data_IF_296297684084
#
_entry.id   IF_296297684084
#
_cell.length_a   1.000
_cell.length_b   1.000
_cell.length_c   1.000
_cell.angle_alpha   90.00
_cell.angle_beta   90.00
_cell.angle_gamma   90.00
#
_symmetry.space_group_name_H-M   'P 1'
#
loop_
_entity.id
_entity.type
_entity.pdbx_description
1 polymer ?
#
# COMPACT_ATOMS: atom_id res chain seq x y z
N UNK A 1 18.10 -29.52 57.24
CA UNK A 1 19.29 -29.40 55.88
C UNK A 1 19.05 -28.45 55.12
N UNK A 2 18.78 -27.06 55.28
CA UNK A 2 18.98 -26.28 54.19
C UNK A 2 19.75 -25.91 52.95
N UNK A 3 19.27 -26.42 51.63
CA UNK A 3 20.42 -25.87 50.74
C UNK A 3 19.95 -24.13 50.40
N UNK A 4 20.60 -23.43 50.29
CA UNK A 4 20.54 -22.21 49.86
C UNK A 4 21.03 -21.95 48.40
N UNK A 5 20.28 -21.74 47.67
CA UNK A 5 20.21 -21.72 46.58
C UNK A 5 21.16 -20.02 46.43
N UNK A 6 22.72 -20.45 45.61
CA UNK A 6 23.77 -19.44 45.67
C UNK A 6 23.67 -19.18 43.95
N UNK A 7 23.09 -18.20 43.02
CA UNK A 7 22.55 -18.43 41.82
C UNK A 7 21.99 -16.91 41.27
N UNK A 8 21.04 -16.40 42.36
CA UNK A 8 20.30 -15.55 41.06
C UNK A 8 20.98 -14.11 40.86
N UNK A 9 22.06 -13.63 41.53
CA UNK A 9 22.43 -12.53 41.50
C UNK A 9 23.84 -12.24 40.30
N UNK A 10 24.03 -13.57 39.11
CA UNK A 10 25.16 -13.14 38.34
C UNK A 10 24.38 -12.61 36.93
N UNK A 11 22.99 -13.25 36.78
CA UNK A 11 21.96 -13.29 35.61
C UNK A 11 21.84 -12.13 35.58
N UNK A 12 21.84 -10.92 36.49
CA UNK A 12 21.24 -10.06 36.56
C UNK A 12 22.12 -9.06 36.20
N UNK A 13 23.14 -9.02 36.43
CA UNK A 13 24.18 -8.50 35.95
C UNK A 13 24.98 -8.03 34.69
N UNK A 14 25.08 -9.05 33.92
CA UNK A 14 24.87 -9.30 32.55
C UNK A 14 24.11 -9.01 31.78
N UNK A 15 22.35 -9.34 31.96
CA UNK A 15 21.23 -8.44 31.39
C UNK A 15 21.39 -7.09 31.20
N UNK A 16 21.48 -6.38 32.49
CA UNK A 16 21.91 -5.31 32.54
C UNK A 16 23.18 -4.10 31.30
N UNK A 17 23.72 -5.36 31.31
CA UNK A 17 24.97 -5.07 30.36
C UNK A 17 24.70 -5.56 28.84
N UNK A 18 23.96 -6.21 28.83
CA UNK A 18 23.55 -6.62 27.44
C UNK A 18 21.88 -6.23 26.94
N UNK A 19 21.55 -4.67 27.34
CA UNK A 19 20.09 -4.02 27.05
C UNK A 19 20.54 -3.27 26.27
N UNK A 20 20.31 -3.73 24.97
CA UNK A 20 20.58 -3.37 23.58
C UNK A 20 19.53 -1.53 23.54
N UNK A 21 18.31 -1.90 24.19
CA UNK A 21 17.40 -1.23 24.21
C UNK A 21 17.74 0.09 24.94
N UNK A 22 18.18 -0.22 26.05
CA UNK A 22 18.62 0.69 27.25
C UNK A 22 20.21 2.07 26.52
N UNK A 23 20.12 1.75 25.55
CA UNK A 23 21.69 1.79 24.54
C UNK A 23 20.78 3.02 23.60
N UNK A 24 20.09 2.41 23.06
CA UNK A 24 19.12 2.92 21.82
C UNK A 24 18.38 4.57 22.24
N UNK A 25 17.29 3.72 23.65
CA UNK A 25 16.92 5.07 24.06
C UNK A 25 17.79 6.44 24.49
N UNK A 26 18.86 5.69 25.05
CA UNK A 26 19.84 7.10 25.50
C UNK A 26 20.54 7.56 24.26
N UNK A 27 20.75 7.03 22.89
CA UNK A 27 21.03 7.48 22.05
C UNK A 27 20.18 8.47 21.60
N UNK A 28 18.74 8.42 21.63
CA UNK A 28 17.71 8.94 21.19
C UNK A 28 17.68 9.97 22.16
N UNK A 29 17.75 9.77 23.05
CA UNK A 29 17.56 10.63 23.96
C UNK A 29 18.49 11.40 24.16
N UNK A 30 19.62 11.43 24.01
CA UNK A 30 20.70 12.60 23.42
C UNK A 30 20.56 13.21 22.18
N UNK A 31 20.32 12.97 21.25
CA UNK A 31 19.82 13.59 19.97
C UNK A 31 18.56 14.46 20.17
N UNK A 32 17.35 13.84 20.73
CA UNK A 32 16.36 14.70 21.34
C UNK A 32 16.87 15.85 22.19
N UNK A 33 17.82 15.80 23.17
CA UNK A 33 18.08 17.20 24.00
C UNK A 33 18.89 18.09 22.98
N UNK A 34 19.86 17.86 21.70
CA UNK A 34 20.02 18.39 20.88
C UNK A 34 19.35 19.23 20.36
N UNK A 35 18.16 18.39 20.05
CA UNK A 35 16.87 18.90 19.09
C UNK A 35 16.17 20.54 20.19
N UNK A 36 16.24 19.97 21.11
CA UNK A 36 15.19 20.83 22.28
C UNK A 36 16.62 22.04 22.59
N UNK A 37 17.47 21.49 22.73
CA UNK A 37 18.47 23.12 23.23
C UNK A 37 18.55 23.62 22.44
N UNK A 38 18.22 23.99 21.06
CA UNK A 38 18.40 24.41 19.70
C UNK A 38 16.65 25.48 19.67
N UNK A 39 15.83 25.41 20.96
CA UNK A 39 14.52 25.94 20.71
C UNK A 39 14.24 27.53 21.03
N UNK A 40 15.22 27.87 21.29
CA UNK A 40 15.34 29.31 21.51
C UNK A 40 15.84 29.89 20.32
N UNK A 41 16.78 29.58 19.66
CA UNK A 41 17.33 30.19 19.06
C UNK A 41 16.37 29.94 17.27
N UNK A 42 15.79 28.92 17.13
CA UNK A 42 14.45 28.99 15.96
C UNK A 42 13.41 29.61 16.61
N UNK A 43 12.99 29.86 17.89
CA UNK A 43 12.02 30.71 18.18
C UNK A 43 12.08 32.44 17.81
N UNK A 44 13.36 32.84 17.40
CA UNK A 44 13.55 34.35 17.09
C UNK A 44 13.70 34.53 15.62
N UNK A 45 13.56 33.73 14.75
CA UNK A 45 13.40 33.58 13.75
C UNK A 45 12.41 34.35 12.83
N UNK A 46 12.61 34.79 11.88
CA UNK A 46 11.03 35.10 11.38
C UNK A 46 10.52 34.24 10.11
N UNK A 47 9.35 34.34 9.61
CA UNK A 47 9.26 33.16 9.05
C UNK A 47 9.44 32.82 7.07
N UNK A 48 9.87 34.11 7.04
CA UNK A 48 10.70 34.01 6.06
C UNK A 48 12.38 33.60 5.99
N UNK A 49 13.06 33.94 7.30
CA UNK A 49 13.91 33.15 7.87
C UNK A 49 13.76 31.45 8.12
N UNK A 50 12.84 31.46 8.11
CA UNK A 50 12.55 29.90 8.50
C UNK A 50 12.27 29.03 7.18
N UNK A 51 11.97 29.76 6.08
CA UNK A 51 11.72 28.99 4.81
C UNK A 51 13.15 29.30 4.26
N UNK A 52 13.73 30.09 4.54
CA UNK A 52 15.28 30.31 3.81
C UNK A 52 16.44 29.16 4.03
N UNK A 53 16.10 28.95 5.63
CA UNK A 53 16.96 27.77 6.37
C UNK A 53 16.68 26.47 5.94
N UNK A 54 15.18 26.06 5.61
CA UNK A 54 14.65 25.24 4.48
C UNK A 54 15.61 25.16 2.73
N UNK A 55 15.03 25.95 2.04
CA UNK A 55 16.53 26.27 0.98
C UNK A 55 17.65 26.21 1.26
N UNK A 56 18.44 26.19 2.40
CA UNK A 56 19.30 26.50 2.41
C UNK A 56 20.14 24.99 2.95
N UNK A 57 19.44 24.32 3.66
CA UNK A 57 18.95 22.47 3.94
C UNK A 57 18.83 22.09 2.70
N UNK A 58 17.76 22.44 1.67
CA UNK A 58 17.73 22.25 0.22
C UNK A 58 19.02 21.68 -0.52
N UNK A 59 19.74 22.91 -0.51
CA UNK A 59 20.83 23.06 -1.32
C UNK A 59 22.11 22.43 -0.83
N UNK A 60 21.97 22.20 0.33
CA UNK A 60 23.26 21.47 1.05
C UNK A 60 23.02 19.70 0.34
N UNK A 61 21.93 19.90 1.14
CA UNK A 61 21.69 17.84 0.91
C UNK A 61 21.67 17.67 -0.45
N UNK A 62 21.11 18.39 -1.87
CA UNK A 62 20.84 18.26 -3.07
C UNK A 62 22.47 18.26 -3.91
N UNK A 63 23.32 19.44 -3.49
CA UNK A 63 24.84 19.68 -4.59
C UNK A 63 25.10 18.20 -4.17
N UNK A 64 24.81 17.11 -2.86
CA UNK A 64 26.07 15.95 -3.15
C UNK A 64 24.73 15.03 -4.08
N UNK A 65 25.80 14.26 -4.44
CA UNK A 65 25.29 12.90 -5.86
C UNK A 65 25.05 11.72 -4.73
N UNK A 66 25.93 11.66 -4.02
CA UNK A 66 26.46 10.46 -3.45
C UNK A 66 25.06 10.23 -2.30
N UNK A 67 23.98 9.18 -2.18
CA UNK A 67 23.01 9.03 -1.77
C UNK A 67 23.90 8.46 -0.08
N UNK A 68 25.13 7.83 0.28
CA UNK A 68 25.63 7.45 1.30
C UNK A 68 25.98 9.03 1.88
N UNK A 69 26.55 10.06 1.33
CA UNK A 69 27.05 11.05 1.73
C UNK A 69 25.39 11.91 1.81
N UNK A 70 24.45 12.41 1.02
CA UNK A 70 23.39 12.82 1.46
C UNK A 70 22.81 12.59 3.17
N UNK A 71 22.46 10.50 2.99
CA UNK A 71 22.08 10.58 4.53
C UNK A 71 23.08 11.18 5.31
N UNK A 72 24.40 10.91 5.48
CA UNK A 72 25.23 11.42 6.19
C UNK A 72 25.31 13.17 6.48
N UNK A 73 24.56 13.77 5.66
CA UNK A 73 24.19 15.68 5.92
C UNK A 73 23.02 15.54 6.26
N UNK A 74 21.57 14.51 5.85
CA UNK A 74 20.46 14.75 6.67
C UNK A 74 21.03 14.07 8.20
N UNK A 75 21.32 13.26 8.96
CA UNK A 75 22.26 12.81 10.42
C UNK A 75 22.98 14.51 10.82
N UNK A 76 23.82 14.75 10.00
CA UNK A 76 24.20 16.30 10.88
C UNK A 76 23.21 17.12 11.19
N UNK A 77 22.66 17.35 10.08
CA UNK A 77 21.73 18.65 9.82
C UNK A 77 19.99 18.16 11.15
N UNK A 78 20.22 17.12 11.46
CA UNK A 78 19.11 16.52 11.64
C UNK A 78 18.26 17.57 13.14
N UNK A 79 19.35 17.59 13.98
CA UNK A 79 19.04 18.45 15.18
C UNK A 79 18.37 19.76 14.67
N UNK A 80 18.60 20.65 14.03
CA UNK A 80 18.53 21.87 13.71
C UNK A 80 16.82 21.74 12.63
N UNK A 81 16.83 20.98 11.67
CA UNK A 81 15.78 20.57 11.22
C UNK A 81 14.71 20.54 12.37
N UNK A 82 14.56 19.42 12.98
CA UNK A 82 13.75 18.78 13.72
C UNK A 82 13.57 19.80 14.79
N UNK A 83 14.66 21.07 14.86
CA UNK A 83 14.37 22.07 15.82
C UNK A 83 12.87 23.28 15.18
N UNK A 84 13.54 23.05 13.85
CA UNK A 84 12.64 24.20 12.82
C UNK A 84 11.63 23.72 12.69
N UNK A 85 10.87 22.75 12.58
CA UNK A 85 9.74 21.66 12.65
C UNK A 85 9.43 21.39 13.83
N UNK A 86 9.55 21.81 15.07
CA UNK A 86 9.11 22.25 16.25
C UNK A 86 8.96 23.53 16.67
N UNK A 87 9.71 24.76 15.92
CA UNK A 87 9.22 25.91 16.09
C UNK A 87 7.88 26.09 14.83
N UNK A 88 7.59 25.42 13.60
CA UNK A 88 7.01 26.03 12.55
C UNK A 88 5.39 25.06 13.09
N UNK A 89 5.41 23.82 13.62
CA UNK A 89 4.21 23.14 14.75
C UNK A 89 3.89 24.17 15.62
N UNK A 90 4.35 24.95 16.82
CA UNK A 90 4.29 25.87 17.53
C UNK A 90 3.90 26.99 17.00
N UNK A 91 3.98 27.92 15.72
CA UNK A 91 3.06 28.47 15.12
C UNK A 91 2.30 28.37 14.26
N UNK A 92 2.19 27.26 13.59
CA UNK A 92 0.63 26.87 12.71
C UNK A 92 -0.37 26.21 13.62
N UNK A 93 0.31 25.27 14.50
CA UNK A 93 -0.65 24.46 15.32
C UNK A 93 -0.84 24.82 17.19
N UNK A 94 0.02 26.01 17.21
CA UNK A 94 0.36 25.75 18.70
C UNK A 94 0.26 24.74 19.57
N UNK A 95 1.16 23.81 18.96
CA UNK A 95 1.47 22.02 19.62
C UNK A 95 2.71 22.27 19.11
N UNK A 96 3.87 21.96 20.30
CA UNK A 96 4.72 21.51 20.48
C UNK A 96 5.28 19.90 20.50
N UNK A 97 6.08 19.73 20.02
CA UNK A 97 6.19 17.61 19.78
C UNK A 97 7.40 17.80 21.26
N UNK A 98 6.99 16.98 21.94
CA UNK A 98 7.40 16.86 23.01
C UNK A 98 8.79 15.93 22.96
N UNK A 99 9.47 15.78 23.82
CA UNK A 99 11.22 15.19 23.90
C UNK A 99 10.77 13.47 23.61
N UNK A 100 9.86 13.03 23.72
CA UNK A 100 9.41 11.13 23.43
C UNK A 100 9.28 11.26 22.06
N UNK A 101 8.47 12.50 21.60
CA UNK A 101 8.29 12.21 19.92
C UNK A 101 9.05 12.82 19.52
N UNK A 102 10.19 13.40 19.79
CA UNK A 102 11.17 13.95 18.88
C UNK A 102 11.93 12.54 18.94
N UNK A 103 11.90 11.73 20.23
CA UNK A 103 13.06 10.75 20.18
C UNK A 103 12.31 9.48 18.48
N UNK A 104 11.10 9.14 18.95
CA UNK A 104 10.16 8.82 17.96
C UNK A 104 10.45 8.97 16.65
N UNK A 105 10.67 10.34 16.34
CA UNK A 105 10.81 10.81 14.72
C UNK A 105 12.33 10.19 14.57
N UNK A 106 12.91 10.50 15.38
CA UNK A 106 14.48 9.96 15.22
C UNK A 106 14.67 8.79 14.92
N UNK A 107 13.61 7.56 15.77
CA UNK A 107 14.25 6.42 15.60
C UNK A 107 12.95 5.63 14.46
N UNK A 108 12.01 6.78 13.80
CA UNK A 108 11.57 6.71 11.60
C UNK A 108 12.32 7.07 11.14
N UNK A 109 13.07 8.07 11.16
CA UNK A 109 14.42 8.54 10.52
C UNK A 109 15.33 7.70 10.11
N UNK A 110 15.80 6.52 11.50
CA UNK A 110 16.62 5.83 11.52
C UNK A 110 16.32 4.83 10.50
N UNK A 111 15.08 4.31 10.27
CA UNK A 111 14.26 2.93 9.63
C UNK A 111 13.56 2.05 10.59
N UNK A 112 13.26 2.63 11.97
CA UNK A 112 12.94 1.96 13.27
C UNK A 112 11.14 1.93 12.88
N UNK A 113 10.57 1.26 13.78
CA UNK A 113 9.70 1.31 14.07
C UNK A 113 9.30 1.55 15.13
N UNK A 114 8.37 2.75 15.39
CA UNK A 114 8.24 3.25 16.01
C UNK A 114 6.85 3.45 16.99
N UNK A 115 6.44 2.29 17.78
CA UNK A 115 5.24 2.70 18.35
C UNK A 115 4.66 2.95 19.42
N UNK A 116 3.68 3.93 18.97
CA UNK A 116 2.96 5.01 19.74
C UNK A 116 1.44 4.49 19.77
N UNK A 117 0.41 4.99 21.06
CA UNK A 117 -0.61 4.66 21.67
C UNK A 117 -1.36 5.88 20.42
N UNK A 118 -2.56 5.11 20.47
CA UNK A 118 -3.72 6.57 20.44
C UNK A 118 -3.52 7.53 21.31
N UNK A 119 -3.68 8.40 20.67
CA UNK A 119 -3.94 10.08 21.42
C UNK A 119 -2.11 10.42 21.52
N UNK A 120 -1.23 9.82 21.03
CA UNK A 120 0.26 9.82 21.66
C UNK A 120 0.46 11.27 20.86
N UNK A 121 0.00 11.91 19.54
CA UNK A 121 0.96 12.37 18.56
C UNK A 121 1.40 11.80 17.44
N UNK A 122 0.96 10.97 17.33
CA UNK A 122 1.42 9.98 15.69
C UNK A 122 1.80 10.80 14.97
N UNK A 123 0.78 11.42 14.33
CA UNK A 123 0.82 12.58 12.95
C UNK A 123 1.97 13.46 13.48
N UNK A 124 2.00 14.13 14.49
CA UNK A 124 2.64 15.09 14.82
C UNK A 124 4.09 14.79 14.80
N UNK A 125 4.81 13.62 15.54
CA UNK A 125 5.89 12.79 15.52
C UNK A 125 5.78 12.59 14.08
N UNK A 126 5.35 12.22 13.22
CA UNK A 126 5.72 11.75 12.02
C UNK A 126 6.11 13.41 10.96
N UNK A 127 5.62 14.21 11.46
CA UNK A 127 6.09 15.65 10.77
C UNK A 127 7.96 15.76 10.43
N UNK A 128 8.84 15.63 11.57
CA UNK A 128 10.17 15.54 11.18
C UNK A 128 10.79 14.84 10.86
N UNK A 129 10.37 13.68 10.51
CA UNK A 129 11.18 12.74 9.74
C UNK A 129 10.66 12.98 8.04
N UNK A 130 9.64 13.23 8.20
CA UNK A 130 9.12 13.72 6.70
C UNK A 130 9.56 14.93 6.12
N UNK A 131 9.76 16.08 6.81
CA UNK A 131 10.28 17.39 6.80
C UNK A 131 11.85 17.18 6.27
N UNK A 132 12.64 16.41 7.09
CA UNK A 132 14.20 15.79 6.95
C UNK A 132 14.22 15.33 5.59
N UNK A 133 13.49 13.98 5.49
CA UNK A 133 13.93 13.44 4.03
C UNK A 133 13.37 13.52 2.86
N UNK A 134 12.32 14.89 3.11
CA UNK A 134 11.73 15.91 1.55
C UNK A 134 12.75 16.78 1.31
N UNK A 135 13.73 17.05 2.38
CA UNK A 135 14.56 17.83 1.80
C UNK A 135 15.36 17.48 0.64
N UNK A 136 15.99 16.07 0.30
CA UNK A 136 16.66 15.42 -1.07
C UNK A 136 16.03 16.09 -2.39
N UNK A 137 14.82 16.31 -2.55
CA UNK A 137 14.08 16.99 -3.18
C UNK A 137 13.72 15.16 -3.91
N UNK A 138 13.75 14.17 -3.98
CA UNK A 138 13.51 13.13 -4.29
C UNK A 138 12.05 12.50 -3.69
N UNK A 139 11.30 13.52 -3.19
CA UNK A 139 10.08 12.65 -2.45
C UNK A 139 10.01 12.00 -1.25
N UNK A 140 8.79 12.16 -0.84
CA UNK A 140 8.80 11.38 0.83
C UNK A 140 7.04 10.70 0.37
N UNK A 141 6.93 9.77 0.43
CA UNK A 141 5.65 9.51 1.01
C UNK A 141 5.36 8.74 2.14
N UNK A 142 3.76 9.32 2.47
CA UNK A 142 2.98 9.63 3.56
C UNK A 142 1.63 8.43 3.54
N UNK A 143 2.10 7.12 3.80
CA UNK A 143 1.27 5.61 3.52
C UNK A 143 0.12 5.89 4.47
N UNK A 144 -1.14 5.94 4.30
CA UNK A 144 -2.08 5.53 5.23
C UNK A 144 -2.95 4.33 4.97
N UNK A 145 -3.91 3.81 5.70
CA UNK A 145 -4.60 2.86 5.41
C UNK A 145 -5.64 2.59 4.59
N UNK A 146 -6.41 4.60 4.45
CA UNK A 146 -7.56 4.58 3.81
C UNK A 146 -7.65 5.92 3.00
N UNK A 147 -8.16 6.27 2.14
CA UNK A 147 -8.40 7.13 1.56
C UNK A 147 -8.69 8.56 2.64
N UNK A 148 -9.80 8.79 3.23
CA UNK A 148 -10.03 9.49 4.04
C UNK A 148 -9.21 9.90 4.75
N UNK A 149 -8.41 8.71 5.61
CA UNK A 149 -6.81 9.54 6.68
C UNK A 149 -6.13 9.53 5.87
N UNK A 150 -5.75 9.96 4.33
CA UNK A 150 -4.93 10.59 3.41
C UNK A 150 -4.98 11.56 3.84
N UNK A 151 -6.68 11.46 3.04
CA UNK A 151 -7.20 12.97 2.84
C UNK A 151 -7.04 14.18 4.16
N UNK A 152 -7.87 13.86 5.20
CA UNK A 152 -7.24 14.79 6.08
C UNK A 152 -5.99 15.15 6.69
N UNK A 153 -5.09 13.70 6.71
CA UNK A 153 -3.54 14.63 7.25
C UNK A 153 -3.12 15.19 6.08
N UNK A 154 -3.43 14.79 4.81
CA UNK A 154 -2.67 15.85 3.80
C UNK A 154 -2.82 17.39 4.20
N UNK A 155 -3.89 17.25 4.44
CA UNK A 155 -4.77 18.86 4.19
C UNK A 155 -4.20 19.29 5.77
N UNK A 156 -4.50 18.94 7.16
CA UNK A 156 -4.18 19.17 8.57
C UNK A 156 -2.25 19.26 8.70
N UNK A 157 -1.91 18.48 7.58
CA UNK A 157 -0.23 18.68 7.63
C UNK A 157 0.14 19.45 6.97
N UNK A 158 -0.45 19.27 5.16
CA UNK A 158 0.52 20.23 4.44
C UNK A 158 0.57 22.26 4.92
N UNK A 159 -0.31 22.68 5.91
CA UNK A 159 0.16 24.15 6.52
C UNK A 159 0.94 24.40 7.00
N UNK A 160 1.69 23.03 7.59
CA UNK A 160 3.07 22.85 8.28
C UNK A 160 3.91 22.97 7.53
N UNK A 161 4.25 22.00 6.90
CA UNK A 161 5.36 21.82 5.31
C UNK A 161 5.34 22.74 4.37
N UNK A 162 3.90 23.97 3.91
CA UNK A 162 3.91 25.28 3.32
C UNK A 162 4.45 25.94 4.11
N UNK A 163 4.38 26.26 5.28
CA UNK A 163 4.70 27.06 6.38
C UNK A 163 5.97 26.59 6.25
N UNK A 164 6.69 25.54 6.08
CA UNK A 164 7.84 25.42 6.65
C UNK A 164 9.00 25.23 4.33
N UNK A 165 8.24 25.67 3.54
CA UNK A 165 8.55 25.94 2.16
C UNK A 165 8.38 24.81 1.03
N UNK A 166 7.92 23.39 1.99
CA UNK A 166 7.62 22.34 1.29
C UNK A 166 6.38 22.32 0.83
N UNK A 167 6.00 21.38 -0.58
CA UNK A 167 4.66 21.82 -1.63
C UNK A 167 4.31 19.91 -1.20
N UNK A 168 3.37 19.81 -0.68
CA UNK A 168 2.17 18.91 -0.61
C UNK A 168 1.33 17.97 -2.04
N UNK A 169 1.51 16.87 -1.72
CA UNK A 169 0.33 16.46 -2.99
C UNK A 169 -0.43 15.24 -2.16
N UNK A 170 -1.86 15.22 -2.44
CA UNK A 170 -2.67 14.38 -2.19
C UNK A 170 -3.05 13.20 -3.95
N UNK A 171 -2.66 11.86 -3.16
CA UNK A 171 -2.80 11.14 -4.63
C UNK A 171 -4.03 10.16 -4.11
N UNK A 172 -4.87 10.07 -4.64
CA UNK A 172 -6.46 9.41 -4.71
C UNK A 172 -6.30 8.48 -5.50
N UNK A 173 -7.12 7.40 -5.98
CA UNK A 173 -7.67 6.62 -6.69
C UNK A 173 -8.92 7.05 -7.83
N UNK A 174 -9.53 8.45 -7.21
CA UNK A 174 -10.43 9.30 -8.45
C UNK A 174 -9.66 10.34 -9.28
N UNK A 175 -8.38 10.94 -9.01
CA UNK A 175 -7.41 11.09 -9.81
C UNK A 175 -7.50 11.36 -11.22
N UNK A 176 -6.98 11.87 -11.94
CA UNK A 176 -6.61 11.38 -13.62
C UNK A 176 -4.96 11.11 -13.28
N UNK A 177 -4.55 10.46 -14.48
CA UNK A 177 -3.29 10.21 -14.39
C UNK A 177 -1.89 11.56 -14.64
N UNK A 178 -2.69 13.16 -14.98
CA UNK A 178 -2.00 14.07 -14.97
C UNK A 178 -1.83 14.62 -13.40
N UNK A 179 -3.30 14.41 -12.61
CA UNK A 179 -3.36 15.01 -11.16
C UNK A 179 -2.02 13.85 -10.37
N UNK A 180 -2.23 12.73 -10.55
CA UNK A 180 -1.07 11.97 -10.01
C UNK A 180 0.12 12.28 -10.13
N UNK A 181 1.06 12.72 -11.21
CA UNK A 181 1.78 13.01 -11.79
C UNK A 181 2.48 14.73 -10.84
N UNK A 182 1.45 15.45 -10.66
CA UNK A 182 1.59 16.23 -9.97
C UNK A 182 1.67 16.22 -9.03
N UNK A 183 1.09 15.19 -8.13
CA UNK A 183 0.68 15.00 -6.56
C UNK A 183 2.09 14.28 -6.27
N UNK A 184 2.77 13.29 -7.16
CA UNK A 184 3.86 12.76 -7.11
C UNK A 184 5.01 13.84 -7.28
N UNK A 185 4.67 14.61 -8.11
CA UNK A 185 5.98 15.65 -8.46
C UNK A 185 6.43 16.79 -7.12
N UNK A 186 5.78 16.73 -5.69
CA UNK A 186 6.02 17.30 -4.65
C UNK A 186 6.65 17.09 -3.86
N UNK A 187 7.54 17.63 -2.74
CA UNK A 187 8.29 17.10 -1.85
C UNK A 187 7.64 16.03 -0.86
N UNK A 188 6.31 16.01 -0.56
CA UNK A 188 5.81 15.26 0.09
C UNK A 188 4.38 14.68 -0.76
N UNK A 189 4.28 13.15 -0.78
CA UNK A 189 2.75 12.58 -1.48
C UNK A 189 2.51 12.22 0.04
N UNK A 190 1.45 12.43 0.17
CA UNK A 190 0.06 11.50 0.81
C UNK A 190 -0.44 10.64 -0.16
N UNK A 191 -0.71 9.45 0.59
CA UNK A 191 -1.68 7.92 -0.64
C UNK A 191 -1.73 7.25 0.53
N UNK A 192 -2.62 6.24 0.26
CA UNK A 192 -3.38 4.78 0.39
C UNK A 192 -1.67 3.63 0.16
N UNK A 193 -1.38 2.60 0.46
CA UNK A 193 -0.94 1.52 0.08
C UNK A 193 -1.82 1.09 -1.05
N UNK A 194 -2.54 0.80 -1.02
CA UNK A 194 -3.47 0.48 -2.17
C UNK A 194 -2.75 1.23 -3.98
N UNK A 195 -3.30 2.16 -3.75
CA UNK A 195 -2.88 3.59 -5.03
C UNK A 195 -1.65 3.46 -5.09
N UNK A 196 -0.88 3.77 -4.06
CA UNK A 196 1.09 3.65 -4.48
C UNK A 196 1.28 2.19 -5.03
N UNK A 197 0.29 1.07 -4.81
CA UNK A 197 1.07 -0.32 -5.17
C UNK A 197 0.43 -0.55 -6.62
N UNK A 198 -0.99 -0.03 -7.18
CA UNK A 198 -1.77 0.52 -8.18
C UNK A 198 -0.67 0.71 -9.21
N UNK A 199 -0.29 1.85 -8.42
CA UNK A 199 0.48 2.99 -9.71
C UNK A 199 1.80 2.61 -9.90
N UNK A 200 2.60 1.85 -9.03
CA UNK A 200 3.59 1.55 -9.30
C UNK A 200 2.84 0.02 -9.73
N UNK A 201 2.27 -0.63 -10.44
CA UNK A 201 2.20 -1.79 -11.33
C UNK A 201 1.86 -1.11 -12.16
N UNK A 202 0.85 0.00 -12.48
CA UNK A 202 1.06 1.02 -14.06
C UNK A 202 2.48 1.57 -14.46
N UNK A 203 2.87 1.91 -13.76
CA UNK A 203 4.35 2.15 -14.42
C UNK A 203 5.00 1.33 -14.66
N UNK A 204 5.11 0.12 -13.87
CA UNK A 204 5.85 -0.96 -14.81
C UNK A 204 5.19 -1.65 -15.72
N UNK A 205 3.89 -1.21 -16.59
CA UNK A 205 3.22 -1.43 -17.57
C UNK A 205 3.39 -0.66 -19.18
N UNK A 206 3.85 0.71 -18.63
CA UNK A 206 4.14 1.69 -19.92
C UNK A 206 5.42 1.33 -20.79
N UNK A 207 4.47 1.74 -21.99
CA UNK A 207 5.61 1.44 -22.70
C UNK A 207 7.02 2.22 -22.97
N UNK A 208 6.66 3.77 -22.82
CA UNK A 208 7.67 4.86 -22.56
C UNK A 208 7.89 5.32 -21.16
N UNK A 209 8.46 6.09 -20.59
CA UNK A 209 9.31 6.44 -19.39
C UNK A 209 8.46 7.83 -18.68
N UNK A 210 8.00 8.37 -20.22
CA UNK A 210 7.26 9.84 -20.12
C UNK A 210 5.69 9.48 -19.42
N UNK A 211 5.40 7.94 -19.87
CA UNK A 211 3.96 7.89 -19.19
C UNK A 211 3.57 7.41 -17.64
N UNK A 212 5.15 7.31 -17.10
CA UNK A 212 5.24 7.24 -15.58
C UNK A 212 4.76 8.78 -15.23
N UNK A 213 4.00 7.92 -13.58
CA UNK A 213 3.29 8.94 -12.87
C UNK A 213 4.15 9.18 -11.95
N UNK A 214 4.85 8.15 -11.01
CA UNK A 214 5.83 8.50 -10.09
C UNK A 214 7.53 8.27 -10.57
N UNK A 215 7.88 8.77 -9.37
CA UNK A 215 9.45 9.30 -9.23
C UNK A 215 9.86 8.20 -8.64
N UNK A 216 11.00 7.64 -8.80
CA UNK A 216 12.37 6.55 -8.34
C UNK A 216 12.04 6.64 -6.93
N UNK A 217 11.43 5.41 -6.12
CA UNK A 217 11.62 5.75 -4.43
C UNK A 217 12.68 5.98 -4.16
N UNK A 218 12.54 6.90 -2.98
CA UNK A 218 13.05 7.68 -1.70
C UNK A 218 12.91 6.83 -0.36
N UNK A 219 11.63 7.42 -0.11
CA UNK A 219 11.67 7.29 1.52
C UNK A 219 10.23 7.56 1.46
N UNK A 220 9.63 6.39 2.63
CA UNK A 220 8.46 6.35 3.23
C UNK A 220 7.96 6.19 4.79
N UNK A 221 7.30 6.74 4.75
CA UNK A 221 6.58 6.64 6.24
C UNK A 221 5.16 5.89 5.85
N UNK A 222 5.05 4.44 6.68
CA UNK A 222 4.12 3.87 6.87
C UNK A 222 3.43 3.85 8.11
N UNK A 223 2.03 4.52 8.34
CA UNK A 223 1.22 4.34 9.32
C UNK A 223 0.43 3.14 9.16
N UNK A 224 0.12 3.17 10.76
CA UNK A 224 -0.63 1.39 10.92
C UNK A 224 0.37 0.43 10.18
N UNK A 225 1.07 0.34 10.12
CA UNK A 225 2.68 -0.33 9.77
C UNK A 225 1.50 -1.95 10.18
N UNK A 226 1.61 -2.33 10.95
CA UNK A 226 1.22 -3.39 11.17
C UNK A 226 -0.32 -4.15 10.52
N UNK A 227 -1.27 -3.05 10.44
CA UNK A 227 -2.17 -3.18 9.13
C UNK A 227 -1.40 -3.60 7.50
N UNK A 228 -1.05 -2.65 7.51
CA UNK A 228 -0.34 -2.42 6.29
C UNK A 228 0.40 -3.70 5.63
N UNK A 229 1.41 -3.81 6.41
CA UNK A 229 2.69 -4.59 6.04
C UNK A 229 2.51 -6.23 6.92
N UNK A 230 1.80 -6.18 6.80
CA UNK A 230 1.15 -8.14 7.90
C UNK A 230 -0.36 -8.47 7.14
N UNK A 231 -1.55 -7.53 7.95
CA UNK A 231 -2.60 -7.76 7.78
C UNK A 231 -2.91 -7.78 5.92
N UNK A 232 -2.61 -7.09 5.21
CA UNK A 232 -3.24 -6.51 3.98
C UNK A 232 -2.43 -7.13 3.27
N UNK A 233 -0.70 -7.24 3.18
CA UNK A 233 0.24 -7.95 2.59
C UNK A 233 0.07 -9.39 2.04
N UNK A 234 -1.02 -10.19 2.61
CA UNK A 234 -1.29 -11.24 2.00
C UNK A 234 -2.56 -11.21 1.00
N UNK A 235 -3.05 -10.11 0.65
CA UNK A 235 -3.49 -10.11 -0.53
C UNK A 235 -2.88 -9.32 -1.94
N UNK A 236 -2.53 -10.19 -2.60
CA UNK A 236 -1.82 -9.56 -3.82
C UNK A 236 -2.14 -8.79 -4.66
N UNK A 237 -1.95 -7.44 -5.15
CA UNK A 237 -2.17 -6.20 -5.81
C UNK A 237 -2.21 -7.01 -7.73
N UNK A 238 -2.95 -6.78 -8.48
CA UNK A 238 -3.13 -7.76 -9.59
C UNK A 238 -3.93 -6.70 -10.20
N UNK A 239 -3.28 -6.56 -11.23
CA UNK A 239 -3.83 -5.64 -12.41
C UNK A 239 -4.21 -6.74 -13.87
N UNK A 240 -5.38 -6.62 -14.08
CA UNK A 240 -5.90 -7.54 -15.49
C UNK A 240 -6.17 -6.47 -16.01
N UNK A 241 -5.20 -6.94 -17.78
CA UNK A 241 -5.87 -6.00 -18.67
C UNK A 241 -7.38 -6.43 -19.40
N UNK A 242 -7.79 -6.22 -20.46
CA UNK A 242 -9.00 -6.67 -20.74
C UNK A 242 -8.39 -7.24 -22.10
N UNK A 243 -8.26 -8.45 -22.05
CA UNK A 243 -7.59 -9.61 -23.58
C UNK A 243 -8.91 -9.21 -24.14
N UNK A 244 -8.99 -8.34 -25.25
CA UNK A 244 -10.21 -7.72 -26.23
C UNK A 244 -10.57 -9.56 -26.92
N UNK A 245 -9.57 -10.35 -26.42
CA UNK A 245 -10.00 -11.81 -27.82
C UNK A 245 -10.64 -12.76 -27.06
N UNK A 246 -10.60 -12.31 -25.81
CA UNK A 246 -11.27 -13.47 -24.41
C UNK A 246 -13.03 -13.07 -24.52
N UNK A 247 -13.80 -12.47 -24.92
CA UNK A 247 -15.31 -11.65 -24.67
C UNK A 247 -15.90 -12.57 -25.61
N UNK A 248 -15.57 -12.84 -26.91
CA UNK A 248 -16.20 -14.08 -27.68
C UNK A 248 -16.06 -15.55 -27.54
N UNK A 249 -14.79 -15.63 -26.61
CA UNK A 249 -14.44 -17.15 -26.30
C UNK A 249 -15.91 -17.21 -24.76
N UNK A 250 -16.17 -16.32 -23.75
CA UNK A 250 -16.84 -16.44 -22.99
C UNK A 250 -18.16 -16.88 -23.23
N UNK A 251 -18.69 -15.82 -24.29
CA UNK A 251 -20.09 -16.03 -24.99
C UNK A 251 -20.10 -17.43 -25.27
N UNK A 252 -18.99 -17.99 -26.25
CA UNK A 252 -18.93 -19.39 -27.10
C UNK A 252 -19.35 -20.11 -25.85
N UNK A 253 -18.17 -20.54 -24.82
CA UNK A 253 -18.14 -21.34 -23.68
C UNK A 253 -19.76 -21.27 -23.13
N UNK A 254 -20.20 -19.82 -22.96
CA UNK A 254 -21.26 -19.75 -22.02
C UNK A 254 -22.27 -20.69 -23.09
N UNK A 255 -22.67 -20.24 -24.23
CA UNK A 255 -23.49 -21.09 -25.09
C UNK A 255 -22.87 -22.40 -24.75
N UNK A 256 -22.32 -22.57 -24.91
CA UNK A 256 -21.63 -24.25 -24.85
C UNK A 256 -21.83 -25.20 -23.17
N UNK A 257 -21.51 -24.27 -22.19
CA UNK A 257 -21.77 -24.69 -20.89
C UNK A 257 -23.77 -25.17 -20.83
N UNK A 258 -24.52 -24.14 -21.67
CA UNK A 258 -25.65 -24.13 -21.70
C UNK A 258 -26.24 -25.58 -22.10
N UNK A 259 -25.86 -25.77 -23.22
CA UNK A 259 -25.96 -27.11 -23.80
C UNK A 259 -25.90 -28.64 -23.21
N UNK A 260 -24.50 -28.50 -22.09
CA UNK A 260 -24.05 -29.66 -21.57
C UNK A 260 -25.71 -30.46 -20.77
N UNK A 261 -25.80 -31.35 -20.18
CA UNK A 261 -26.68 -32.35 -19.17
C UNK A 261 -25.83 -32.78 -18.50
N UNK A 262 -25.86 -32.94 -16.88
CA UNK A 262 -26.00 -33.47 -15.62
C UNK A 262 -25.42 -34.74 -16.05
N UNK A 263 -24.08 -35.51 -15.51
CA UNK A 263 -24.30 -36.94 -15.65
C UNK A 263 -23.77 -37.49 -16.76
N UNK A 264 -24.51 -37.03 -17.86
CA UNK A 264 -23.97 -37.31 -19.57
C UNK A 264 -23.10 -36.70 -20.08
N UNK A 265 -22.80 -35.68 -19.43
CA UNK A 265 -21.60 -34.98 -20.05
C UNK A 265 -20.62 -34.06 -19.65
N UNK A 266 -20.86 -33.97 -17.85
CA UNK A 266 -20.09 -33.96 -17.07
C UNK A 266 -20.30 -34.44 -15.70
N UNK A 267 -19.28 -34.67 -14.55
CA UNK A 267 -19.20 -35.14 -13.65
C UNK A 267 -19.22 -33.61 -12.37
N UNK A 268 -19.58 -33.50 -11.49
CA UNK A 268 -19.90 -32.32 -10.65
C UNK A 268 -19.46 -33.51 -9.38
N UNK A 269 -18.38 -33.05 -8.64
CA UNK A 269 -18.43 -33.27 -6.82
C UNK A 269 -18.70 -32.30 -5.95
N UNK A 270 -19.54 -32.59 -5.41
CA UNK A 270 -20.37 -31.13 -4.15
C UNK A 270 -19.20 -30.98 -3.11
N UNK A 271 -18.69 -31.96 -2.61
CA UNK A 271 -17.20 -32.01 -1.23
C UNK A 271 -16.24 -31.15 -2.21
N UNK A 272 -15.76 -31.28 -3.60
CA UNK A 272 -14.82 -30.46 -4.22
C UNK A 272 -15.22 -29.47 -4.72
N UNK A 273 -16.42 -29.05 -5.16
CA UNK A 273 -16.85 -28.02 -5.99
C UNK A 273 -16.33 -28.49 -8.00
N UNK A 274 -15.41 -29.87 -7.90
CA UNK A 274 -14.86 -29.55 -8.90
C UNK A 274 -16.08 -30.20 -10.00
N UNK A 275 -16.01 -29.53 -11.43
CA UNK A 275 -16.70 -29.86 -12.25
C UNK A 275 -15.56 -30.62 -13.45
N UNK A 276 -15.94 -30.97 -14.48
CA UNK A 276 -15.20 -32.03 -15.24
C UNK A 276 -16.12 -32.64 -16.23
N UNK A 277 -15.47 -32.44 -17.64
CA UNK A 277 -16.01 -33.13 -18.67
C UNK A 277 -16.41 -34.50 -18.79
N UNK A 278 -16.89 -35.25 -19.26
CA UNK A 278 -17.14 -36.99 -19.62
C UNK A 278 -16.46 -36.94 -21.14
N UNK A 279 -16.16 -38.52 -21.03
CA UNK A 279 -15.92 -38.14 -22.71
C UNK A 279 -16.91 -37.85 -23.92
N UNK A 280 -18.38 -38.03 -23.34
CA UNK A 280 -19.05 -37.30 -24.39
C UNK A 280 -19.09 -35.50 -24.17
N UNK A 281 -18.97 -35.34 -22.97
CA UNK A 281 -19.16 -33.75 -22.57
C UNK A 281 -17.42 -33.33 -23.94
N UNK A 282 -16.75 -34.28 -23.83
CA UNK A 282 -15.43 -33.75 -25.24
C UNK A 282 -15.02 -33.91 -26.07
N UNK A 283 -16.31 -35.00 -26.79
CA UNK A 283 -16.47 -34.53 -28.15
C UNK A 283 -17.11 -33.90 -28.67
N UNK A 284 -18.35 -33.19 -27.79
CA UNK A 284 -19.42 -32.39 -28.18
C UNK A 284 -18.57 -30.82 -28.52
N UNK A 285 -17.22 -30.56 -26.92
CA UNK A 285 -17.00 -29.75 -26.87
C UNK A 285 -16.14 -29.92 -28.52
N UNK A 286 -15.12 -31.02 -28.89
CA UNK A 286 -14.68 -30.82 -30.06
C UNK A 286 -15.15 -30.45 -31.17
N UNK A 287 -16.31 -31.05 -31.38
CA UNK A 287 -17.57 -30.47 -32.54
C UNK A 287 -17.61 -29.32 -32.51
N UNK A 288 -17.90 -28.53 -31.81
CA UNK A 288 -18.57 -27.36 -31.04
C UNK A 288 -17.54 -25.92 -31.77
N UNK A 289 -16.11 -26.45 -30.75
CA UNK A 289 -14.90 -25.77 -31.21
C UNK A 289 -14.33 -25.98 -32.41
N UNK A 290 -14.53 -26.68 -33.07
CA UNK A 290 -13.79 -27.56 -34.60
C UNK A 290 -12.71 -28.15 -34.43
N UNK A 291 -12.09 -28.25 -33.33
CA UNK A 291 -11.27 -28.63 -32.73
C UNK A 291 -10.95 -30.36 -33.03
N UNK A 292 -9.74 -31.05 -33.44
CA UNK A 292 -9.61 -32.55 -33.10
C UNK A 292 -9.21 -33.20 -32.09
N UNK A 293 -8.68 -32.52 -31.52
CA UNK A 293 -8.44 -33.00 -29.43
C UNK A 293 -8.38 -31.58 -28.81
N UNK A 294 -9.46 -31.41 -27.66
CA UNK A 294 -9.52 -30.58 -26.95
C UNK A 294 -8.43 -30.48 -26.01
N UNK A 295 -7.90 -31.43 -26.40
CA UNK A 295 -5.99 -30.92 -24.42
C UNK A 295 -5.08 -31.25 -25.60
N UNK A 296 -5.03 -30.50 -26.68
CA UNK A 296 -3.48 -30.53 -27.43
C UNK A 296 -3.42 -28.87 -26.62
N UNK A 297 -2.19 -28.45 -26.66
CA UNK A 297 -1.56 -27.59 -26.25
C UNK A 297 -2.10 -26.08 -26.76
N UNK A 298 -2.34 -26.03 -28.43
CA UNK A 298 -2.82 -24.93 -28.75
C UNK A 298 -4.32 -24.56 -27.98
N UNK A 299 -4.74 -25.59 -27.24
CA UNK A 299 -6.52 -25.65 -27.28
C UNK A 299 -6.70 -25.29 -25.50
N UNK A 300 -5.44 -24.66 -25.08
CA UNK A 300 -5.27 -24.19 -23.62
C UNK A 300 -6.37 -23.05 -23.56
N UNK A 301 -6.63 -22.12 -24.04
CA UNK A 301 -7.31 -21.21 -23.89
C UNK A 301 -9.05 -21.83 -23.57
N UNK A 302 -9.20 -22.46 -24.99
CA UNK A 302 -10.59 -22.87 -25.13
C UNK A 302 -10.79 -24.03 -24.01
N UNK A 303 -10.26 -24.76 -23.23
CA UNK A 303 -10.58 -25.60 -22.15
C UNK A 303 -10.30 -24.94 -21.10
N UNK A 304 -9.81 -23.72 -20.83
CA UNK A 304 -9.79 -22.90 -19.85
C UNK A 304 -11.27 -21.97 -19.68
N UNK A 305 -12.15 -21.46 -20.94
CA UNK A 305 -12.72 -20.89 -21.10
C UNK A 305 -14.07 -21.52 -20.34
N UNK A 306 -14.19 -23.45 -20.81
CA UNK A 306 -15.44 -24.03 -21.14
C UNK A 306 -15.35 -24.62 -19.56
N UNK A 307 -14.33 -24.42 -18.80
CA UNK A 307 -14.33 -25.08 -17.06
C UNK A 307 -14.53 -24.09 -16.71
N UNK A 308 -14.28 -22.86 -16.96
CA UNK A 308 -14.93 -21.46 -16.23
C UNK A 308 -16.04 -21.62 -16.54
N UNK A 309 -16.61 -21.72 -17.64
CA UNK A 309 -18.04 -21.40 -18.14
C UNK A 309 -18.93 -22.37 -17.11
N UNK A 310 -18.67 -23.54 -16.85
CA UNK A 310 -19.06 -24.87 -16.66
C UNK A 310 -19.44 -24.48 -15.04
N UNK A 311 -18.02 -24.31 -14.37
CA UNK A 311 -17.87 -24.03 -13.13
C UNK A 311 -19.18 -22.88 -12.87
N UNK A 312 -19.07 -21.81 -12.88
CA UNK A 312 -20.47 -20.47 -13.48
C UNK A 312 -21.73 -21.25 -13.48
N UNK A 313 -21.81 -22.30 -14.24
CA UNK A 313 -23.49 -22.08 -14.20
C UNK A 313 -23.99 -24.22 -13.48
N UNK A 314 -22.95 -24.74 -13.02
CA UNK A 314 -23.19 -25.74 -11.83
C UNK A 314 -23.20 -25.25 -10.51
N UNK A 315 -21.73 -25.00 -10.36
CA UNK A 315 -21.11 -24.50 -8.57
C UNK A 315 -21.86 -23.04 -7.73
N UNK A 316 -22.17 -22.26 -8.81
CA UNK A 316 -22.63 -20.73 -8.56
C UNK A 316 -23.77 -20.17 -8.94
N UNK A 317 -24.45 -20.29 -7.69
CA UNK A 317 -26.18 -19.84 -7.79
C UNK A 317 -26.32 -17.63 -8.11
N UNK A 318 -27.21 -18.09 -9.07
CA UNK A 318 -27.52 -16.24 -8.88
C UNK A 318 -28.12 -15.50 -7.33
N UNK A 319 -28.31 -14.68 -6.73
CA UNK A 319 -28.96 -14.63 -5.47
C UNK A 319 -28.12 -15.00 -4.48
N UNK A 320 -27.37 -16.09 -4.22
CA UNK A 320 -26.71 -16.28 -3.28
C UNK A 320 -25.39 -16.58 -3.31
N UNK A 321 -24.52 -16.35 -4.33
CA UNK A 321 -23.12 -16.66 -4.43
C UNK A 321 -22.82 -15.14 -5.06
N UNK A 322 -23.78 -14.73 -6.00
CA UNK A 322 -23.59 -13.50 -6.28
C UNK A 322 -24.75 -12.99 -7.17
N UNK A 323 -24.68 -11.56 -7.01
CA UNK A 323 -26.61 -10.86 -7.26
C UNK A 323 -26.03 -9.93 -8.77
N UNK A 324 -26.74 -9.39 -9.25
CA UNK A 324 -26.84 -8.47 -10.41
C UNK A 324 -27.42 -7.34 -9.83
N UNK A 325 -26.33 -6.91 -10.29
CA UNK A 325 -27.20 -4.62 -9.73
C UNK A 325 -26.24 -3.67 -10.53
N UNK A 326 -27.42 -2.98 -11.46
CA UNK A 326 -27.36 -2.16 -12.47
C UNK A 326 -26.34 -2.62 -13.58
N UNK A 327 -26.60 -3.70 -13.58
CA UNK A 327 -25.50 -4.72 -15.00
C UNK A 327 -24.09 -5.02 -14.77
N UNK A 328 -23.85 -4.77 -13.27
CA UNK A 328 -22.82 -5.38 -12.67
C UNK A 328 -23.25 -6.77 -11.51
N UNK A 329 -21.78 -7.71 -11.84
CA UNK A 329 -21.82 -9.21 -10.96
C UNK A 329 -20.91 -8.28 -9.98
N UNK A 330 -22.37 -8.41 -8.62
CA UNK A 330 -21.06 -8.32 -7.25
C UNK A 330 -21.42 -9.84 -6.31
N UNK A 331 -20.46 -10.08 -5.32
CA UNK A 331 -19.96 -11.13 -4.88
C UNK A 331 -20.72 -10.77 -3.86
N UNK A 332 -21.73 -12.18 -3.34
CA UNK A 332 -21.87 -11.85 -1.72
C UNK A 332 -21.59 -13.13 -0.95
N UNK A 333 -21.17 -12.22 0.04
CA UNK A 333 -20.30 -12.94 1.25
C UNK A 333 -20.79 -14.18 2.31
N UNK A 334 -20.56 -15.59 1.93
CA UNK A 334 -21.28 -16.26 2.39
C UNK A 334 -21.75 -16.63 3.35
N UNK A 335 -21.18 -15.40 4.46
CA UNK A 335 -21.18 -15.56 6.34
C UNK A 335 -21.78 -14.64 6.18
N UNK A 336 -21.56 -13.24 5.98
CA UNK A 336 -22.84 -12.01 6.38
C UNK A 336 -23.63 -12.13 5.13
N UNK A 337 -23.57 -12.53 4.34
CA UNK A 337 -25.27 -12.26 3.14
C UNK A 337 -25.00 -11.21 2.69
N UNK A 338 -23.89 -10.25 2.66
CA UNK A 338 -23.63 -8.64 2.35
C UNK A 338 -22.78 -8.99 0.91
N UNK A 339 -23.55 -8.05 0.00
CA UNK A 339 -22.28 -7.94 -1.02
C UNK A 339 -21.15 -7.31 -0.83
N UNK A 340 -19.59 -7.49 -2.14
CA UNK A 340 -18.96 -6.86 -1.69
C UNK A 340 -18.60 -6.15 -2.81
N UNK A 341 -18.81 -4.98 -2.75
CA UNK A 341 -18.65 -4.23 -4.19
C UNK A 341 -16.98 -3.88 -4.58
N UNK A 342 -16.47 -3.99 -5.19
CA UNK A 342 -15.02 -3.71 -5.92
C UNK A 342 -14.57 -5.28 -6.02
N UNK A 343 -14.99 -6.11 -5.54
CA UNK A 343 -14.57 -7.73 -5.61
C UNK A 343 -14.72 -7.95 -6.71
N UNK A 344 -14.25 -8.75 -7.28
CA UNK A 344 -13.94 -9.60 -8.71
C UNK A 344 -13.71 -11.13 -7.89
N UNK A 345 -14.68 -12.36 -8.58
CA UNK A 345 -14.06 -13.80 -8.74
C UNK A 345 -12.72 -13.84 -9.27
N UNK A 346 -11.60 -14.88 -9.53
CA UNK A 346 -10.63 -14.63 -10.18
C UNK A 346 -10.70 -15.62 -11.59
N UNK A 347 -9.60 -15.91 -11.64
CA UNK A 347 -9.27 -16.85 -13.01
C UNK A 347 -10.15 -16.85 -13.70
N UNK A 348 -10.52 -15.65 -14.36
CA UNK A 348 -11.65 -15.80 -15.66
C UNK A 348 -13.02 -16.28 -15.04
N UNK A 349 -13.57 -16.49 -14.19
CA UNK A 349 -15.10 -16.91 -13.38
C UNK A 349 -15.78 -15.37 -13.28
N UNK A 350 -15.65 -14.35 -12.98
CA UNK A 350 -16.31 -13.07 -13.09
C UNK A 350 -16.97 -13.06 -14.59
N UNK A 351 -15.95 -12.85 -15.26
CA UNK A 351 -16.37 -12.94 -17.01
C UNK A 351 -17.31 -14.30 -17.45
N UNK A 352 -17.01 -15.41 -16.72
CA UNK A 352 -17.98 -16.33 -17.59
C UNK A 352 -18.82 -16.01 -16.60
N UNK A 353 -19.73 -15.33 -15.23
CA UNK A 353 -20.82 -15.06 -15.01
C UNK A 353 -21.58 -13.66 -15.46
N UNK A 354 -20.99 -12.84 -16.47
CA UNK A 354 -20.99 -12.10 -16.89
C UNK A 354 -21.88 -12.40 -18.28
N UNK A 355 -20.79 -13.30 -18.51
CA UNK A 355 -21.54 -14.08 -19.55
C UNK A 355 -22.74 -14.96 -19.82
N UNK A 356 -22.67 -15.50 -18.57
CA UNK A 356 -23.64 -16.38 -17.79
C UNK A 356 -25.43 -15.67 -17.35
N UNK A 357 -25.07 -14.40 -17.60
CA UNK A 357 -26.55 -13.68 -16.81
C UNK A 357 -26.53 -12.63 -18.14
N UNK A 358 -26.07 -12.66 -19.18
CA UNK A 358 -25.82 -11.95 -20.82
C UNK A 358 -25.80 -10.40 -20.40
N UNK A 359 -24.15 -10.26 -19.78
CA UNK A 359 -23.58 -8.56 -19.41
C UNK A 359 -23.04 -8.32 -20.01
N UNK A 360 -22.12 -9.49 -20.77
CA UNK A 360 -20.83 -8.97 -21.86
C UNK A 360 -21.55 -8.81 -23.55
#
# INVERSE_FOLDING_TARGET
MSYKAKGANKMGFLSKIADGNKREIKRLGKLADKVLALEEDMSILTDEEIKEKTKNFQAQVQEEEDIKKQNKILDDILPEAFALVREGSKRVFNMIPYKVQVMGGIAIHGGDISEMRTGEGKTLTATMPVYLNALTGRGVHVITVNEYLSSIQSEEMAELYEFLGLSVGLNLNSKTTAEKREAYACDITYSTNNELGFDYLRDNMVNYAEERVMRPLNFAIIDEVDSILIDEARTPLIISGEAEKSTSLYTQANVFAKMLKGEDDYNYDEKTKAVQLTEQGIDKAERMFKIDNLYDVKNVDIISHINTALRAHVTLQRDVDYMVNNGEVLIVDQFTGRTMPGRRFSEGLHQAIEAKDCLL
#
